data_IF_000601693949
#
_entry.id   IF_000601693949
#
_cell.length_a   1.000
_cell.length_b   1.000
_cell.length_c   1.000
_cell.angle_alpha   90.00
_cell.angle_beta   90.00
_cell.angle_gamma   90.00
#
_symmetry.space_group_name_H-M   'P 1'
#
loop_
_entity.id
_entity.type
_entity.pdbx_description
1 polymer ?
#
# COMPACT_ATOMS: atom_id res chain seq x y z
N UNK A 1 34.71 -3.70 -28.19
CA UNK A 1 33.15 -4.24 -28.11
C UNK A 1 32.80 -6.13 -27.82
N UNK A 2 31.70 -5.82 -27.30
CA UNK A 2 31.52 -7.51 -26.56
C UNK A 2 31.99 -7.94 -25.37
N UNK A 3 30.86 -7.01 -24.52
CA UNK A 3 30.91 -7.77 -22.88
C UNK A 3 30.63 -9.54 -22.85
N UNK A 4 31.19 -9.96 -22.53
CA UNK A 4 30.72 -11.49 -22.00
C UNK A 4 30.04 -11.19 -20.80
N UNK A 5 28.60 -11.61 -21.00
CA UNK A 5 27.98 -11.85 -19.54
C UNK A 5 27.84 -13.02 -19.43
N UNK A 6 28.60 -13.55 -18.25
CA UNK A 6 28.21 -14.72 -17.61
C UNK A 6 27.22 -15.52 -17.44
N UNK A 7 26.29 -16.22 -17.96
CA UNK A 7 24.83 -16.87 -17.74
C UNK A 7 25.36 -17.71 -16.07
N UNK A 8 24.75 -16.70 -15.07
CA UNK A 8 24.74 -17.50 -14.03
C UNK A 8 23.56 -18.53 -14.21
N UNK A 9 23.77 -20.05 -13.80
CA UNK A 9 22.88 -21.11 -13.78
C UNK A 9 22.22 -20.61 -13.21
N UNK A 10 20.31 -20.67 -13.37
CA UNK A 10 19.43 -20.50 -12.45
C UNK A 10 19.11 -21.62 -11.57
N UNK A 11 19.71 -22.67 -11.85
CA UNK A 11 19.27 -24.04 -10.91
C UNK A 11 20.01 -23.64 -9.64
N UNK A 12 21.22 -22.97 -9.21
CA UNK A 12 21.24 -23.18 -7.85
C UNK A 12 20.38 -21.97 -6.90
N UNK A 13 19.63 -21.26 -7.50
CA UNK A 13 18.98 -20.00 -6.62
C UNK A 13 17.88 -20.92 -6.20
N UNK A 14 17.55 -21.84 -6.50
CA UNK A 14 16.23 -22.49 -6.31
C UNK A 14 16.49 -23.21 -4.98
N UNK A 15 18.00 -23.71 -4.40
CA UNK A 15 17.97 -24.46 -3.60
C UNK A 15 17.92 -23.83 -1.82
N UNK A 16 19.24 -22.81 -2.26
CA UNK A 16 19.24 -22.06 -1.05
C UNK A 16 18.47 -21.16 -0.23
N UNK A 17 17.38 -21.13 -0.96
CA UNK A 17 16.24 -20.53 -0.25
C UNK A 17 15.40 -21.40 0.76
N UNK A 18 15.70 -22.92 0.67
CA UNK A 18 15.05 -24.19 1.18
C UNK A 18 15.13 -24.86 2.45
N UNK A 19 16.23 -24.52 2.82
CA UNK A 19 17.32 -25.12 3.61
C UNK A 19 18.26 -23.97 4.82
N UNK A 20 17.07 -22.71 5.39
CA UNK A 20 17.36 -22.56 6.38
C UNK A 20 16.12 -21.95 6.89
N UNK A 21 14.92 -22.92 7.42
CA UNK A 21 14.34 -22.39 7.99
C UNK A 21 14.03 -21.66 9.14
N UNK A 22 13.78 -20.08 8.57
CA UNK A 22 14.27 -19.00 9.10
C UNK A 22 14.05 -19.79 10.99
N UNK A 23 15.03 -18.89 12.19
CA UNK A 23 14.91 -19.59 13.32
C UNK A 23 14.55 -18.20 14.39
N UNK A 24 13.68 -17.15 13.69
CA UNK A 24 13.00 -16.28 14.02
C UNK A 24 11.79 -16.30 14.51
N UNK A 25 11.20 -17.77 14.60
CA UNK A 25 9.84 -18.31 15.06
C UNK A 25 9.67 -18.98 16.21
N UNK A 26 10.55 -19.15 17.27
CA UNK A 26 10.24 -19.61 18.58
C UNK A 26 9.49 -18.65 19.05
N UNK A 27 8.49 -19.01 18.89
CA UNK A 27 7.18 -18.27 19.40
C UNK A 27 5.79 -18.32 18.43
N UNK A 28 4.77 -18.19 18.78
CA UNK A 28 3.45 -18.18 18.25
C UNK A 28 3.63 -17.06 17.37
N UNK A 29 3.55 -17.68 15.47
CA UNK A 29 3.57 -17.33 14.25
C UNK A 29 2.61 -15.85 14.43
N UNK A 30 4.08 -14.87 14.18
CA UNK A 30 3.31 -13.49 14.11
C UNK A 30 2.35 -13.29 12.97
N UNK A 31 1.04 -12.34 13.51
CA UNK A 31 0.16 -12.36 12.35
C UNK A 31 0.83 -11.43 11.96
N UNK A 32 0.06 -11.49 10.18
CA UNK A 32 0.71 -10.00 9.46
C UNK A 32 -0.42 -9.36 9.72
N UNK A 33 0.16 -7.93 9.71
CA UNK A 33 -0.39 -6.66 10.35
C UNK A 33 -1.57 -6.45 10.12
N UNK A 34 -2.67 -7.13 9.09
CA UNK A 34 -4.21 -6.78 8.56
C UNK A 34 -4.89 -7.89 9.37
N UNK A 35 -3.70 -9.58 10.10
CA UNK A 35 -4.76 -10.00 10.76
C UNK A 35 -5.17 -9.81 12.12
N UNK A 36 -4.04 -8.78 12.44
CA UNK A 36 -4.85 -7.99 14.28
C UNK A 36 -5.47 -7.56 13.78
N UNK A 37 -6.06 -6.46 12.83
CA UNK A 37 -6.96 -5.27 12.77
C UNK A 37 -8.51 -6.15 12.00
N UNK A 38 -8.54 -6.66 11.23
CA UNK A 38 -9.19 -7.61 10.21
C UNK A 38 -9.74 -6.46 9.37
N UNK A 39 -8.47 -5.68 9.02
CA UNK A 39 -8.75 -4.92 7.42
C UNK A 39 -7.72 -5.23 7.08
N UNK A 40 -7.90 -5.20 5.38
CA UNK A 40 -7.15 -5.37 4.13
C UNK A 40 -6.18 -4.50 3.87
N UNK A 41 -6.50 -3.36 4.30
CA UNK A 41 -5.62 -2.43 4.10
C UNK A 41 -4.95 -1.07 5.68
N UNK A 42 -3.75 -0.68 5.93
CA UNK A 42 -3.38 -0.13 6.73
C UNK A 42 -4.14 1.56 6.35
N UNK A 43 -4.42 2.08 5.48
CA UNK A 43 -4.30 3.53 4.47
C UNK A 43 -5.69 4.07 4.58
N UNK A 44 -6.98 3.22 4.86
CA UNK A 44 -7.96 3.70 5.01
C UNK A 44 -8.55 4.89 5.99
N UNK A 45 -8.33 4.80 7.33
CA UNK A 45 -8.35 5.99 7.95
C UNK A 45 -7.64 7.33 7.74
N UNK A 46 -6.54 7.41 7.28
CA UNK A 46 -5.84 8.23 6.73
C UNK A 46 -5.82 8.95 5.60
N UNK A 47 -6.41 8.27 4.24
CA UNK A 47 -7.33 7.90 3.11
C UNK A 47 -8.49 9.57 3.61
N UNK A 48 -9.29 8.98 4.59
CA UNK A 48 -10.36 9.76 4.62
C UNK A 48 -10.64 10.79 5.81
N UNK A 49 -9.67 11.37 6.47
CA UNK A 49 -9.06 11.65 6.94
C UNK A 49 -8.56 13.03 6.42
N UNK A 50 -7.47 12.94 5.78
CA UNK A 50 -7.17 13.78 4.62
C UNK A 50 -8.08 14.27 3.32
N UNK A 51 -9.26 13.71 2.99
CA UNK A 51 -10.08 13.56 2.04
C UNK A 51 -11.18 14.70 3.00
N UNK A 52 -11.36 14.67 4.10
CA UNK A 52 -12.27 15.90 5.56
C UNK A 52 -11.71 16.70 5.64
N UNK A 53 -9.97 17.11 5.27
CA UNK A 53 -9.49 17.69 6.15
C UNK A 53 -9.33 19.18 4.81
N UNK A 54 -9.72 18.74 3.50
CA UNK A 54 -9.91 19.17 2.67
C UNK A 54 -10.45 20.72 2.67
N UNK A 55 -10.66 21.74 2.27
CA UNK A 55 -11.46 22.87 2.47
C UNK A 55 -11.63 23.74 1.08
N UNK A 56 -12.76 23.20 0.24
CA UNK A 56 -14.13 22.57 0.94
C UNK A 56 -14.09 21.34 1.16
N UNK A 57 -14.71 20.13 1.76
CA UNK A 57 -13.93 18.70 2.36
C UNK A 57 -14.37 18.20 0.92
N UNK A 58 -13.75 17.10 0.61
CA UNK A 58 -13.98 16.77 -0.83
C UNK A 58 -14.97 15.19 -0.54
N UNK A 59 -15.91 14.80 -1.12
CA UNK A 59 -16.84 13.92 -1.65
C UNK A 59 -15.89 12.82 -1.87
N UNK A 60 -16.06 11.12 -2.46
CA UNK A 60 -15.68 10.39 -2.40
C UNK A 60 -15.44 10.37 -4.46
N UNK A 61 -16.68 11.41 -5.13
CA UNK A 61 -16.70 11.78 -6.41
C UNK A 61 -14.93 12.36 -6.56
N UNK A 62 -15.45 13.44 -5.63
CA UNK A 62 -14.10 14.46 -6.04
C UNK A 62 -12.99 13.76 -5.81
N UNK A 63 -12.87 12.87 -4.93
CA UNK A 63 -11.42 12.36 -4.87
C UNK A 63 -11.19 11.11 -5.90
N UNK A 64 -12.11 10.71 -6.00
CA UNK A 64 -11.71 9.79 -7.86
C UNK A 64 -11.64 10.96 -9.11
N UNK A 65 -12.64 11.92 -8.92
CA UNK A 65 -11.94 13.21 -10.25
C UNK A 65 -10.65 13.80 -10.12
N UNK A 66 -10.55 13.77 -8.55
CA UNK A 66 -9.33 14.15 -8.38
C UNK A 66 -8.07 13.21 -8.92
N UNK A 67 -7.92 12.39 -8.47
CA UNK A 67 -7.17 10.90 -9.08
C UNK A 67 -7.16 10.83 -10.44
N UNK A 68 -7.63 11.25 -11.20
CA UNK A 68 -8.13 10.97 -12.16
C UNK A 68 -7.17 11.71 -12.95
N UNK A 69 -7.60 12.67 -12.51
CA UNK A 69 -6.57 14.44 -13.54
C UNK A 69 -5.29 14.23 -12.63
N UNK A 70 -5.32 13.61 -11.97
CA UNK A 70 -3.42 13.98 -11.00
C UNK A 70 -2.18 12.80 -11.62
N UNK A 71 -3.49 11.88 -11.41
CA UNK A 71 -2.40 10.26 -11.48
C UNK A 71 -3.00 9.01 -12.62
N UNK A 72 -4.41 9.61 -13.22
CA UNK A 72 -4.55 8.60 -14.33
C UNK A 72 -5.34 7.70 -13.75
N UNK A 73 -5.48 7.59 -12.83
CA UNK A 73 -6.16 6.44 -11.95
C UNK A 73 -7.60 6.51 -11.92
N UNK A 74 -8.70 5.72 -12.73
CA UNK A 74 -10.09 5.07 -12.34
C UNK A 74 -9.68 4.33 -10.69
N UNK A 75 -10.63 5.09 -10.13
CA UNK A 75 -11.44 4.26 -9.01
C UNK A 75 -12.70 5.08 -8.43
N UNK A 76 -13.49 4.16 -8.43
CA UNK A 76 -14.88 4.05 -8.41
C UNK A 76 -15.26 4.80 -6.86
N UNK A 77 -16.38 5.55 -6.71
CA UNK A 77 -16.63 5.84 -5.39
C UNK A 77 -17.16 4.57 -4.36
N UNK A 78 -17.61 3.58 -4.78
CA UNK A 78 -17.47 2.06 -3.83
C UNK A 78 -16.40 1.77 -3.93
N UNK A 79 -15.33 2.10 -4.77
CA UNK A 79 -14.24 1.20 -4.68
C UNK A 79 -13.53 2.06 -3.13
N UNK A 80 -13.02 3.56 -3.50
CA UNK A 80 -12.98 4.42 -2.37
C UNK A 80 -13.47 4.20 -1.27
N UNK A 81 -14.41 4.16 -1.17
CA UNK A 81 -15.13 3.59 0.19
C UNK A 81 -14.80 2.26 0.79
N UNK A 82 -14.43 1.70 -0.11
CA UNK A 82 -14.03 -0.10 0.41
C UNK A 82 -12.77 0.15 1.20
N UNK A 83 -11.68 1.11 0.66
CA UNK A 83 -10.16 1.52 0.90
C UNK A 83 -10.45 1.80 2.26
N UNK A 84 -11.25 3.31 2.36
CA UNK A 84 -11.67 4.10 3.36
C UNK A 84 -11.98 3.05 4.81
N UNK A 85 -12.90 2.19 4.05
CA UNK A 85 -13.66 1.45 5.94
C UNK A 85 -12.48 -0.13 5.73
N UNK A 86 -11.13 0.09 5.14
CA UNK A 86 -10.53 -1.17 5.46
C UNK A 86 -11.01 -2.40 5.09
N UNK A 87 -11.86 -2.39 3.91
CA UNK A 87 -12.59 -3.61 3.38
C UNK A 87 -11.85 -3.98 1.89
N UNK A 88 -11.19 -3.48 1.23
CA UNK A 88 -10.30 -3.75 0.33
C UNK A 88 -8.54 -3.41 0.32
N UNK A 89 -7.79 -3.64 -0.15
CA UNK A 89 -6.71 -4.36 -0.28
C UNK A 89 -6.31 -2.85 -1.13
N UNK A 90 -5.14 -2.07 -1.03
CA UNK A 90 -4.07 -0.98 -1.77
C UNK A 90 -3.48 -1.11 -2.53
N UNK A 91 -3.11 -1.21 -3.86
CA UNK A 91 -1.49 -1.39 -4.58
C UNK A 91 -0.86 -0.39 -4.58
N UNK A 92 0.15 -0.24 -4.77
CA UNK A 92 0.94 0.71 -4.36
C UNK A 92 1.16 1.59 -4.55
N UNK A 93 0.80 1.74 -6.30
CA UNK A 93 0.36 2.82 -7.67
C UNK A 93 -0.72 3.19 -7.10
N UNK A 94 -1.69 2.75 -6.49
CA UNK A 94 -2.85 3.37 -5.59
C UNK A 94 -2.24 4.19 -4.83
N UNK A 95 -1.59 3.76 -3.65
CA UNK A 95 -0.83 4.46 -2.44
C UNK A 95 0.09 5.50 -2.65
N UNK A 96 0.52 5.49 -3.74
CA UNK A 96 1.50 6.21 -4.71
C UNK A 96 0.47 7.34 -4.90
N UNK A 97 -0.41 7.38 -5.57
CA UNK A 97 -1.62 8.02 -6.36
C UNK A 97 -2.15 9.27 -5.27
N UNK A 98 -2.98 8.11 -3.96
CA UNK A 98 -3.61 9.28 -2.87
C UNK A 98 -2.18 10.03 -2.58
N UNK A 99 -1.04 9.90 -2.43
CA UNK A 99 -0.40 10.68 -1.96
C UNK A 99 -0.11 11.71 -2.51
N UNK A 100 0.23 12.05 -4.02
CA UNK A 100 0.34 12.83 -4.92
C UNK A 100 -0.71 13.54 -4.90
N UNK A 101 -1.86 12.92 -4.89
CA UNK A 101 -3.67 13.76 -4.46
C UNK A 101 -3.71 14.38 -3.87
N UNK A 102 -3.52 13.84 -2.39
CA UNK A 102 -3.80 14.74 -1.48
C UNK A 102 -2.82 15.39 -0.76
N UNK A 103 -1.61 15.39 -1.60
CA UNK A 103 -0.44 16.42 -0.80
C UNK A 103 -0.17 15.96 0.52
N UNK A 104 0.26 14.61 0.61
CA UNK A 104 0.65 14.15 1.80
C UNK A 104 1.48 13.17 1.46
N UNK A 105 2.47 12.42 2.79
CA UNK A 105 3.80 11.87 2.40
C UNK A 105 3.04 10.63 2.85
N UNK A 106 3.91 9.26 1.95
CA UNK A 106 3.25 7.80 1.83
C UNK A 106 3.46 7.32 3.24
N UNK A 107 4.63 7.39 4.00
CA UNK A 107 4.80 7.72 5.52
C UNK A 107 3.52 7.53 6.24
N UNK A 108 2.75 8.95 5.66
CA UNK A 108 1.68 9.16 7.02
C UNK A 108 0.91 8.63 6.21
N UNK A 109 0.30 8.16 5.42
CA UNK A 109 -1.22 7.47 4.54
C UNK A 109 -0.86 6.04 5.44
N UNK A 110 0.48 5.30 5.79
CA UNK A 110 0.31 3.96 6.36
C UNK A 110 0.51 4.11 8.02
N UNK A 111 1.19 4.96 8.32
CA UNK A 111 1.41 5.09 9.99
C UNK A 111 0.86 6.30 10.61
N UNK A 112 0.08 7.00 9.71
CA UNK A 112 -0.66 8.23 10.34
C UNK A 112 0.39 9.19 11.07
N UNK A 113 0.07 9.77 12.20
CA UNK A 113 0.87 10.41 13.05
C UNK A 113 1.49 10.13 13.69
N UNK A 114 1.38 8.71 13.88
CA UNK A 114 1.41 7.85 15.01
C UNK A 114 3.11 6.99 14.30
N UNK A 115 4.11 7.76 14.40
CA UNK A 115 5.51 6.75 14.92
C UNK A 115 6.02 8.16 15.46
N UNK A 116 7.28 8.10 16.58
CA UNK A 116 8.02 9.01 17.07
C UNK A 116 9.45 9.46 15.73
#
# INVERSE_FOLDING_TARGET
MLIRIARRSVHGYRDRVRKQPDRIYEGRKPQPLGARTGRKNLTGPQLRQARLERQPQWSLEELSQALLRTANIELSESALSKIENGQRSVYDYELQAFAMTLDVSLDWLVNGEHLP
#
